data_IF_428345694107
#
_entry.id   IF_428345694107
#
_cell.length_a   1.000
_cell.length_b   1.000
_cell.length_c   1.000
_cell.angle_alpha   90.00
_cell.angle_beta   90.00
_cell.angle_gamma   90.00
#
_symmetry.space_group_name_H-M   'P 1'
#
loop_
_entity.id
_entity.type
_entity.pdbx_description
1 polymer ?
#
# COMPACT_ATOMS: atom_id res chain seq x y z
N UNK A 1 27.13 -36.40 0.46
CA UNK A 1 26.22 -36.34 0.81
C UNK A 1 26.52 -34.88 1.35
N UNK A 2 25.79 -34.04 0.57
CA UNK A 2 25.98 -32.46 0.55
C UNK A 2 24.64 -32.22 1.44
N UNK A 3 25.12 -31.51 2.45
CA UNK A 3 24.62 -30.77 3.98
C UNK A 3 23.24 -30.02 3.17
N UNK A 4 22.07 -30.59 3.54
CA UNK A 4 20.92 -29.91 3.38
C UNK A 4 20.79 -28.84 4.38
N UNK A 5 21.59 -27.48 3.76
CA UNK A 5 21.30 -26.25 4.31
C UNK A 5 19.68 -26.06 4.61
N UNK A 6 19.29 -26.60 6.05
CA UNK A 6 18.17 -26.19 6.25
C UNK A 6 18.02 -24.59 6.16
N UNK A 7 16.71 -24.49 5.33
CA UNK A 7 16.85 -23.03 5.15
C UNK A 7 15.81 -22.87 6.52
N UNK A 8 16.63 -22.14 7.80
CA UNK A 8 15.87 -22.04 9.15
C UNK A 8 15.29 -20.56 8.76
N UNK A 9 14.23 -20.65 8.09
CA UNK A 9 13.36 -19.47 8.50
C UNK A 9 13.59 -17.81 8.23
N UNK A 10 13.69 -17.87 7.08
CA UNK A 10 13.31 -16.36 6.00
C UNK A 10 12.43 -15.68 6.65
N UNK A 11 12.16 -15.07 7.99
CA UNK A 11 11.40 -14.81 8.87
C UNK A 11 11.20 -12.91 9.34
N UNK A 12 11.21 -12.68 7.99
CA UNK A 12 11.16 -10.68 7.76
C UNK A 12 9.52 -11.04 7.89
N UNK A 13 8.29 -10.53 8.22
CA UNK A 13 6.99 -10.14 7.81
C UNK A 13 6.93 -9.01 7.54
N UNK A 14 6.85 -8.87 5.73
CA UNK A 14 6.34 -7.60 5.35
C UNK A 14 4.94 -7.30 5.72
N UNK A 15 5.18 -6.14 6.38
CA UNK A 15 3.60 -5.54 6.64
C UNK A 15 3.33 -4.76 6.25
N UNK A 16 2.20 -3.80 5.65
CA UNK A 16 1.63 -2.46 5.14
C UNK A 16 2.01 -1.63 6.28
N UNK A 17 2.68 -0.46 5.89
CA UNK A 17 2.77 0.40 6.30
C UNK A 17 1.70 1.91 6.75
N UNK A 18 0.64 1.36 6.12
CA UNK A 18 -0.63 1.99 6.53
C UNK A 18 -1.50 1.21 7.54
N UNK A 19 -1.85 -0.23 7.61
CA UNK A 19 -3.04 -0.63 8.05
C UNK A 19 -2.09 -2.13 9.00
N UNK A 20 -0.43 -2.29 8.88
CA UNK A 20 -0.16 -3.15 10.12
C UNK A 20 -0.05 -4.86 9.25
N UNK A 21 -0.86 -4.78 8.10
CA UNK A 21 -1.74 -6.16 7.81
C UNK A 21 -0.32 -7.03 7.08
N UNK A 22 -0.10 -7.88 7.41
CA UNK A 22 1.33 -9.12 6.74
C UNK A 22 0.90 -9.11 5.40
N UNK A 23 1.46 -9.03 4.34
CA UNK A 23 1.44 -8.95 3.03
C UNK A 23 1.91 -10.07 2.79
N UNK A 24 3.56 -10.21 3.09
CA UNK A 24 4.61 -11.77 2.63
C UNK A 24 5.09 -11.99 3.39
N UNK A 25 6.38 -12.83 3.37
CA UNK A 25 7.28 -13.70 4.10
C UNK A 25 8.54 -13.26 3.33
N UNK A 26 9.89 -12.61 3.82
CA UNK A 26 10.73 -12.31 2.77
C UNK A 26 11.92 -12.68 3.86
N UNK A 27 12.88 -12.65 2.82
CA UNK A 27 14.51 -13.32 3.14
C UNK A 27 15.44 -12.42 3.45
N UNK A 28 14.52 -10.62 3.28
CA UNK A 28 15.56 -9.55 3.77
C UNK A 28 14.43 -9.04 3.68
N UNK A 29 14.79 -7.58 4.69
CA UNK A 29 14.17 -6.78 5.08
C UNK A 29 13.44 -5.68 3.70
N UNK A 30 12.75 -5.72 3.21
CA UNK A 30 12.51 -5.34 1.98
C UNK A 30 12.29 -3.37 2.31
N UNK A 31 11.71 -2.70 1.34
CA UNK A 31 11.59 -1.62 1.34
C UNK A 31 9.88 -1.72 2.10
N UNK A 32 9.14 -0.29 2.47
CA UNK A 32 7.72 -0.56 2.96
C UNK A 32 6.87 -0.02 2.14
N UNK A 33 6.22 -1.37 2.29
CA UNK A 33 5.09 -1.99 1.07
C UNK A 33 4.00 -1.60 1.37
N UNK A 34 2.96 -1.47 0.55
CA UNK A 34 1.08 -0.62 0.84
C UNK A 34 0.88 -2.72 0.09
N UNK A 35 -0.55 -2.95 1.44
CA UNK A 35 -1.52 -4.16 0.89
C UNK A 35 -2.42 -3.38 -0.12
N UNK A 36 -3.15 -4.05 -1.31
CA UNK A 36 -3.76 -3.74 -2.27
C UNK A 36 -5.61 -3.30 -1.87
N UNK A 37 -5.19 -3.55 -0.32
CA UNK A 37 -6.91 -3.08 0.57
C UNK A 37 -6.54 -1.41 -0.12
N UNK A 38 -5.58 -1.14 0.91
CA UNK A 38 -4.79 0.18 1.08
C UNK A 38 -4.84 0.73 -0.41
N UNK A 39 -4.02 0.26 -1.28
CA UNK A 39 -3.83 1.04 -2.24
C UNK A 39 -5.04 1.71 -2.73
N UNK A 40 -6.24 0.38 -3.00
CA UNK A 40 -7.03 0.72 -3.79
C UNK A 40 -8.07 1.73 -2.95
N UNK A 41 -7.91 1.81 -1.47
CA UNK A 41 -9.04 3.18 -0.82
C UNK A 41 -8.21 4.14 -1.42
N UNK A 42 -6.80 4.28 -1.30
CA UNK A 42 -5.80 5.41 -2.25
C UNK A 42 -6.69 5.97 -3.06
N UNK A 43 -6.70 4.86 -3.62
CA UNK A 43 -6.88 5.29 -5.37
C UNK A 43 -8.55 5.54 -5.70
N UNK A 44 -9.57 4.96 -4.78
CA UNK A 44 -11.08 5.64 -4.94
C UNK A 44 -11.27 6.90 -3.99
N UNK A 45 -10.52 7.46 -2.78
CA UNK A 45 -10.26 8.72 -2.22
C UNK A 45 -9.61 9.87 -3.29
N UNK A 46 -8.70 9.12 -4.47
CA UNK A 46 -8.09 10.42 -5.35
C UNK A 46 -9.11 10.33 -6.42
N UNK A 47 -9.88 9.58 -6.88
CA UNK A 47 -11.10 9.30 -7.73
C UNK A 47 -11.74 10.10 -7.51
N UNK A 48 -12.54 10.16 -6.25
CA UNK A 48 -13.43 10.89 -5.50
C UNK A 48 -13.11 12.34 -5.58
N UNK A 49 -11.54 13.18 -5.41
CA UNK A 49 -11.48 14.51 -5.46
C UNK A 49 -10.98 14.88 -6.72
N UNK A 50 -10.81 14.23 -7.32
CA UNK A 50 -10.47 14.37 -9.28
C UNK A 50 -12.15 14.42 -9.65
N UNK A 51 -12.92 13.80 -9.09
CA UNK A 51 -14.48 13.26 -9.70
C UNK A 51 -14.91 15.01 -9.20
N UNK A 52 -15.16 14.98 -7.87
CA UNK A 52 -15.60 16.52 -7.42
C UNK A 52 -15.48 17.74 -7.65
N UNK A 53 -16.22 18.04 -8.98
CA UNK A 53 -15.78 19.22 -9.71
C UNK A 53 -15.82 20.73 -8.92
N UNK A 54 -14.19 20.92 -9.24
CA UNK A 54 -14.17 21.90 -8.92
C UNK A 54 -15.25 23.35 -8.75
N UNK A 55 -15.67 23.56 -7.54
CA UNK A 55 -16.61 24.75 -7.55
C UNK A 55 -16.29 25.84 -7.82
N UNK A 56 -16.38 26.22 -9.38
CA UNK A 56 -15.86 27.10 -10.07
C UNK A 56 -16.87 28.76 -9.46
N UNK A 57 -16.62 28.92 -8.36
CA UNK A 57 -17.31 30.39 -7.46
C UNK A 57 -16.43 31.67 -9.14
N UNK A 58 -17.21 31.56 -10.04
CA UNK A 58 -17.31 32.89 -10.39
C UNK A 58 -18.87 33.21 -10.07
N UNK A 59 -18.71 33.69 -9.14
CA UNK A 59 -19.84 34.82 -9.52
C UNK A 59 -20.59 35.77 -10.51
N UNK A 60 -21.59 35.22 -10.84
CA UNK A 60 -22.45 35.92 -11.67
C UNK A 60 -22.97 37.40 -10.75
N UNK A 61 -21.72 38.48 -10.86
CA UNK A 61 -22.37 39.88 -10.43
C UNK A 61 -22.73 40.22 -11.34
N UNK A 62 -23.88 41.14 -11.23
CA UNK A 62 -24.72 41.77 -12.25
C UNK A 62 -24.37 43.22 -12.90
#
# INVERSE_FOLDING_TARGET
MEEELRNEGTDFAVVCVWCGAEIRRASAPETPGMCQRCFRRMCEEHAQLAARPRASVYASER
#
